data_IF_893330363141
#
_entry.id   IF_893330363141
#
_cell.length_a   1.000
_cell.length_b   1.000
_cell.length_c   1.000
_cell.angle_alpha   90.00
_cell.angle_beta   90.00
_cell.angle_gamma   90.00
#
_symmetry.space_group_name_H-M   'P 1'
#
loop_
_entity.id
_entity.type
_entity.pdbx_description
1 polymer ?
#
# COMPACT_ATOMS: atom_id res chain seq x y z
N UNK A 1 47.25 -5.50 23.39
CA UNK A 1 46.21 -6.11 23.62
C UNK A 1 45.83 -4.73 24.35
N UNK A 2 47.14 -4.14 25.27
CA UNK A 2 46.80 -2.60 25.56
C UNK A 2 45.96 -1.47 24.99
N UNK A 3 46.27 -1.23 23.47
CA UNK A 3 45.37 -0.56 22.71
C UNK A 3 44.25 -0.53 22.46
N UNK A 4 43.81 -1.51 22.68
CA UNK A 4 42.61 -1.67 22.69
C UNK A 4 41.64 -1.21 24.13
N UNK A 5 42.28 -1.68 24.95
CA UNK A 5 41.40 -1.26 26.69
C UNK A 5 41.77 0.32 26.67
N UNK A 6 42.57 0.62 26.12
CA UNK A 6 42.74 2.53 26.09
C UNK A 6 41.96 2.98 25.54
N UNK A 7 41.88 2.33 23.97
CA UNK A 7 40.44 2.62 23.41
C UNK A 7 38.79 2.89 24.14
N UNK A 8 38.87 1.96 24.92
CA UNK A 8 37.54 1.51 25.85
C UNK A 8 37.72 3.10 26.58
N UNK A 9 38.67 3.64 27.13
CA UNK A 9 39.02 4.21 28.29
C UNK A 9 38.64 5.36 28.02
N UNK A 10 39.42 5.99 26.07
CA UNK A 10 39.03 7.16 25.66
C UNK A 10 37.25 7.73 25.11
N UNK A 11 36.93 6.37 25.21
CA UNK A 11 35.58 7.00 24.89
C UNK A 11 35.22 7.78 26.01
N UNK A 12 34.43 9.01 25.75
CA UNK A 12 33.63 10.27 26.01
C UNK A 12 32.69 9.29 27.25
N UNK A 13 33.26 9.67 28.69
CA UNK A 13 31.73 9.44 29.60
C UNK A 13 32.16 7.97 30.15
N UNK A 14 33.28 7.31 29.31
CA UNK A 14 33.78 6.38 29.70
C UNK A 14 33.55 5.40 30.81
N UNK A 15 33.82 6.89 32.09
CA UNK A 15 33.84 6.15 33.84
C UNK A 15 32.10 6.20 34.31
N UNK A 16 31.33 6.10 33.28
CA UNK A 16 30.00 6.07 33.36
C UNK A 16 28.86 4.82 32.48
N UNK A 17 29.93 3.89 32.00
CA UNK A 17 29.52 2.60 31.21
C UNK A 17 30.07 1.79 32.04
N UNK A 18 29.82 0.63 31.83
CA UNK A 18 29.30 -0.75 32.85
C UNK A 18 30.78 -0.44 33.48
N UNK A 19 30.53 -0.85 34.62
CA UNK A 19 31.64 -0.81 36.18
C UNK A 19 32.76 -2.12 36.06
N UNK A 20 32.18 -2.92 35.48
CA UNK A 20 32.86 -3.97 35.12
C UNK A 20 33.53 -3.90 34.14
N UNK A 21 33.36 -3.50 32.66
CA UNK A 21 34.43 -3.54 31.23
C UNK A 21 34.91 -2.81 32.02
N UNK A 22 34.99 -1.42 32.79
CA UNK A 22 35.79 -0.49 33.39
C UNK A 22 36.48 -0.75 34.49
N UNK A 23 36.43 -1.76 34.86
CA UNK A 23 37.38 -2.40 35.83
C UNK A 23 38.53 -3.10 35.36
N UNK A 24 37.97 -4.14 34.07
CA UNK A 24 38.81 -4.94 33.61
C UNK A 24 39.59 -4.22 32.66
N UNK A 25 39.24 -2.97 31.92
CA UNK A 25 40.15 -2.15 31.09
C UNK A 25 41.48 -1.19 31.86
N UNK A 26 41.09 -1.02 33.50
CA UNK A 26 41.94 -0.48 34.05
C UNK A 26 42.97 -1.05 34.92
N UNK A 27 42.65 -2.58 34.87
CA UNK A 27 43.30 -3.55 35.50
C UNK A 27 44.37 -4.11 34.85
N UNK A 28 44.00 -3.88 33.29
CA UNK A 28 44.71 -4.38 32.25
C UNK A 28 45.76 -3.13 31.58
N UNK A 29 45.14 -1.92 31.54
CA UNK A 29 46.19 -0.39 31.67
C UNK A 29 47.17 -0.38 32.68
N UNK A 30 47.02 -0.70 33.85
CA UNK A 30 47.72 -0.67 35.20
C UNK A 30 48.98 -1.90 34.97
N UNK A 31 48.24 -3.15 34.47
CA UNK A 31 49.62 -4.53 34.24
C UNK A 31 50.31 -4.01 33.14
N UNK A 32 50.09 -3.44 31.98
CA UNK A 32 50.74 -3.45 30.73
C UNK A 32 52.09 -2.36 31.10
N UNK A 33 51.95 -0.76 31.68
CA UNK A 33 52.43 0.26 31.99
C UNK A 33 53.07 0.53 33.14
N UNK A 34 54.20 0.32 33.39
CA UNK A 34 54.73 1.09 34.78
C UNK A 34 54.10 2.14 35.20
N UNK A 35 53.59 3.13 34.65
CA UNK A 35 52.72 4.35 35.46
C UNK A 35 50.78 4.06 34.99
N UNK A 36 50.43 2.99 34.32
CA UNK A 36 49.24 2.40 34.09
C UNK A 36 48.27 3.29 34.97
N UNK A 37 48.66 3.11 35.83
CA UNK A 37 47.42 3.92 36.73
C UNK A 37 47.21 5.56 36.67
N UNK A 38 48.08 6.06 36.53
CA UNK A 38 48.30 7.62 36.66
C UNK A 38 47.37 7.83 34.65
N UNK A 39 48.23 6.66 33.77
CA UNK A 39 47.61 7.37 32.35
C UNK A 39 46.83 6.84 32.47
N UNK A 40 45.66 5.82 32.77
CA UNK A 40 44.77 5.73 32.75
C UNK A 40 43.52 6.74 33.45
N UNK A 41 43.86 7.23 34.81
CA UNK A 41 43.54 8.35 35.23
C UNK A 41 43.37 9.31 34.42
N UNK A 42 44.66 9.70 34.18
CA UNK A 42 44.78 10.96 33.17
C UNK A 42 43.65 11.15 31.69
N UNK A 43 43.85 9.77 31.36
CA UNK A 43 42.81 9.45 29.78
C UNK A 43 41.08 9.47 30.68
N UNK A 44 41.08 8.83 31.71
CA UNK A 44 39.53 8.98 32.11
C UNK A 44 39.12 10.74 32.42
N UNK A 45 39.85 11.32 33.53
CA UNK A 45 39.76 13.15 33.38
C UNK A 45 39.63 13.65 32.38
N UNK A 46 40.11 13.38 31.24
CA UNK A 46 40.53 14.26 30.27
C UNK A 46 39.32 14.09 28.98
N UNK A 47 38.58 12.90 29.12
CA UNK A 47 37.31 12.41 28.28
C UNK A 47 36.07 12.77 29.23
N UNK A 48 36.37 12.66 30.36
CA UNK A 48 35.08 13.38 31.08
C UNK A 48 34.55 14.55 30.52
N UNK A 49 32.90 14.25 29.99
CA UNK A 49 32.24 15.89 29.77
C UNK A 49 30.97 15.43 31.18
N UNK A 50 30.43 14.44 31.38
CA UNK A 50 29.33 14.60 32.67
C UNK A 50 27.89 15.24 32.03
N UNK A 51 27.65 14.65 30.68
CA UNK A 51 26.53 15.46 29.90
C UNK A 51 25.82 13.97 30.77
N UNK A 52 25.97 12.98 31.01
CA UNK A 52 24.46 11.96 31.58
C UNK A 52 24.38 12.16 32.64
N UNK A 53 25.35 12.73 33.86
CA UNK A 53 24.44 13.74 35.11
C UNK A 53 24.31 14.89 35.33
N UNK A 54 24.89 15.52 33.87
CA UNK A 54 24.19 17.08 33.61
C UNK A 54 22.49 16.70 33.38
N UNK A 55 22.12 16.05 32.23
CA UNK A 55 21.05 15.33 31.93
C UNK A 55 20.32 14.86 33.15
N UNK A 56 20.66 14.31 33.94
CA UNK A 56 19.76 13.84 35.34
C UNK A 56 19.28 14.53 36.12
N UNK A 57 20.63 15.39 36.63
CA UNK A 57 20.36 16.61 37.52
C UNK A 57 19.47 17.61 36.98
N UNK A 58 19.44 17.98 35.22
CA UNK A 58 18.77 18.40 34.64
C UNK A 58 17.03 17.84 34.82
N UNK A 59 16.71 16.72 34.65
CA UNK A 59 15.59 16.02 34.66
C UNK A 59 15.34 15.87 35.94
N UNK A 60 15.90 16.19 36.76
CA UNK A 60 15.39 16.39 38.73
C UNK A 60 15.02 17.60 38.63
N UNK A 61 15.94 18.67 38.42
CA UNK A 61 15.63 20.29 38.53
C UNK A 61 13.55 20.13 37.97
N UNK A 62 13.87 19.78 36.31
CA UNK A 62 12.48 19.73 35.31
C UNK A 62 11.78 19.02 36.11
N UNK A 63 11.80 17.92 37.32
CA UNK A 63 10.52 17.66 37.95
C UNK A 63 10.20 18.51 39.49
N UNK A 64 11.42 19.37 39.29
CA UNK A 64 11.20 19.96 40.90
C UNK A 64 10.28 21.32 40.51
N UNK A 65 10.11 21.80 38.77
CA UNK A 65 9.46 22.85 38.63
C UNK A 65 7.99 22.53 37.51
N UNK A 66 7.97 21.65 37.73
CA UNK A 66 6.31 21.40 36.70
C UNK A 66 5.88 20.44 38.15
N UNK A 67 4.34 20.56 38.05
CA UNK A 67 3.57 19.64 39.43
C UNK A 67 3.73 17.87 38.67
N UNK A 68 3.74 17.94 37.21
CA UNK A 68 3.83 16.73 36.57
C UNK A 68 4.90 15.97 36.19
N UNK A 69 5.91 14.49 36.92
CA UNK A 69 6.60 14.34 36.22
C UNK A 69 6.70 13.31 35.06
N UNK A 70 5.47 13.08 34.41
CA UNK A 70 5.39 12.91 33.27
C UNK A 70 5.23 13.78 32.26
N UNK A 71 4.87 14.85 32.50
CA UNK A 71 4.82 16.27 31.44
C UNK A 71 6.68 16.24 31.40
N UNK A 72 7.24 16.69 32.42
CA UNK A 72 9.11 16.32 32.30
C UNK A 72 9.38 15.71 31.57
N UNK A 73 8.76 13.74 31.87
CA UNK A 73 9.78 12.95 30.94
C UNK A 73 8.92 13.15 29.58
N UNK A 74 7.95 14.05 28.91
CA UNK A 74 7.08 13.86 27.56
C UNK A 74 8.14 14.78 26.96
N UNK A 75 8.89 15.86 27.83
CA UNK A 75 9.53 16.96 26.97
C UNK A 75 10.98 16.44 26.64
N UNK A 76 11.40 15.92 27.62
CA UNK A 76 12.79 15.51 27.41
C UNK A 76 12.50 14.66 26.24
N UNK A 77 11.64 13.20 26.19
CA UNK A 77 11.28 12.56 25.14
C UNK A 77 11.63 13.28 23.68
N UNK A 78 10.42 14.06 23.78
CA UNK A 78 10.34 15.07 22.71
C UNK A 78 11.58 15.49 22.15
N UNK A 79 12.45 16.14 23.15
CA UNK A 79 13.58 16.71 22.51
C UNK A 79 14.79 15.66 22.14
N UNK A 80 14.93 14.71 22.95
CA UNK A 80 15.67 13.39 22.51
C UNK A 80 15.00 13.02 21.15
N UNK A 81 13.93 13.04 20.48
CA UNK A 81 13.27 12.58 19.50
C UNK A 81 14.00 13.42 18.05
N UNK A 82 13.61 14.95 18.41
CA UNK A 82 13.98 15.76 17.46
C UNK A 82 15.50 15.71 17.16
N UNK A 83 16.38 15.33 18.61
CA UNK A 83 17.31 14.93 18.10
C UNK A 83 18.46 13.99 17.68
N UNK A 84 17.61 12.81 17.73
CA UNK A 84 17.78 11.75 16.92
C UNK A 84 17.35 12.01 15.53
N UNK A 85 16.09 12.89 15.59
CA UNK A 85 15.49 12.50 13.60
C UNK A 85 16.73 13.89 12.57
N UNK A 86 17.50 14.71 13.33
CA UNK A 86 18.59 15.64 12.72
C UNK A 86 19.71 14.97 12.88
N UNK A 87 19.49 14.15 13.65
CA UNK A 87 21.78 13.77 14.07
C UNK A 87 21.63 12.11 13.23
N UNK A 88 20.87 11.44 12.91
CA UNK A 88 20.85 10.18 12.61
C UNK A 88 21.89 9.76 11.74
N UNK A 89 22.76 8.84 12.10
CA UNK A 89 24.09 8.27 11.53
C UNK A 89 23.71 7.00 11.36
N UNK A 90 23.42 6.77 10.15
CA UNK A 90 23.56 5.19 9.60
C UNK A 90 24.61 4.29 9.39
N UNK A 91 26.15 4.80 9.55
CA UNK A 91 27.35 4.23 9.33
C UNK A 91 27.17 3.61 11.45
N UNK A 92 26.75 4.46 12.32
CA UNK A 92 27.14 4.14 13.84
C UNK A 92 26.30 3.44 13.90
N UNK A 93 24.69 3.27 13.73
CA UNK A 93 23.57 2.61 13.73
C UNK A 93 24.56 0.77 13.34
N UNK A 94 25.03 0.65 12.34
CA UNK A 94 25.50 -0.56 11.60
C UNK A 94 26.56 -0.96 12.36
N UNK A 95 27.51 0.15 13.26
CA UNK A 95 28.05 -0.94 14.31
C UNK A 95 27.38 -1.31 15.18
N UNK A 96 26.42 -1.56 15.63
CA UNK A 96 25.41 -2.14 16.86
C UNK A 96 24.82 -3.43 16.29
N UNK A 97 24.98 -3.75 14.41
CA UNK A 97 24.57 -5.30 14.01
C UNK A 97 25.73 -6.01 14.37
N UNK A 98 27.28 -5.64 15.12
CA UNK A 98 27.83 -6.39 14.97
C UNK A 98 28.05 -7.77 15.91
N UNK A 99 28.42 -9.26 15.57
CA UNK A 99 27.61 -10.39 16.38
C UNK A 99 28.22 -10.55 18.00
N UNK A 100 29.46 -9.48 18.35
CA UNK A 100 29.38 -9.57 19.72
C UNK A 100 28.44 -8.13 20.23
N UNK A 101 27.93 -7.50 19.78
CA UNK A 101 26.35 -6.22 20.21
C UNK A 101 25.18 -6.73 19.89
N UNK A 102 24.87 -7.74 19.36
CA UNK A 102 23.45 -7.55 18.18
C UNK A 102 22.71 -8.50 19.51
N UNK A 103 22.95 -9.16 20.24
CA UNK A 103 21.93 -9.86 21.47
C UNK A 103 21.92 -8.80 22.77
N UNK A 104 22.87 -8.04 22.75
CA UNK A 104 22.49 -6.55 23.36
C UNK A 104 21.49 -5.37 22.73
N UNK A 105 21.83 -5.30 21.56
CA UNK A 105 21.08 -4.65 20.41
C UNK A 105 19.53 -4.82 21.29
N UNK A 106 18.94 -6.36 20.65
CA UNK A 106 17.94 -6.67 21.09
C UNK A 106 17.14 -6.79 22.23
N UNK A 107 18.02 -6.78 23.00
CA UNK A 107 17.66 -6.51 24.51
C UNK A 107 17.12 -5.54 24.67
N UNK A 108 17.91 -4.24 24.85
CA UNK A 108 17.21 -2.80 24.90
C UNK A 108 16.49 -2.12 23.74
N UNK A 109 16.56 -3.11 22.22
CA UNK A 109 15.16 -2.38 21.39
C UNK A 109 14.01 -2.97 21.76
N UNK A 110 14.14 -3.88 22.35
CA UNK A 110 12.77 -4.63 22.75
C UNK A 110 12.05 -3.92 23.84
N UNK A 111 12.96 -3.29 24.72
CA UNK A 111 12.32 -2.32 25.66
C UNK A 111 11.70 -1.16 25.17
N UNK A 112 12.49 -0.24 24.16
CA UNK A 112 12.42 0.72 23.50
C UNK A 112 11.11 1.20 22.80
N UNK A 113 11.00 -0.08 22.31
CA UNK A 113 9.50 -0.71 21.31
C UNK A 113 8.19 -0.62 22.00
N UNK A 114 8.59 -0.82 23.36
CA UNK A 114 7.55 -0.81 24.33
C UNK A 114 6.92 0.44 24.73
N UNK A 115 7.58 1.47 24.35
CA UNK A 115 6.89 2.91 24.16
C UNK A 115 6.62 3.33 22.90
N UNK A 116 5.23 4.35 22.77
CA UNK A 116 4.66 4.64 21.79
C UNK A 116 5.78 5.66 20.77
N UNK A 117 5.87 6.45 21.81
CA UNK A 117 7.01 7.74 21.01
C UNK A 117 8.18 7.17 20.28
N UNK A 118 8.91 6.10 21.07
CA UNK A 118 10.00 5.51 20.28
C UNK A 118 9.84 4.57 19.35
N UNK A 119 8.54 3.97 18.91
CA UNK A 119 8.07 3.45 17.95
C UNK A 119 7.72 3.92 17.10
N UNK A 120 7.45 5.62 16.78
CA UNK A 120 6.78 6.78 16.34
C UNK A 120 8.24 7.06 15.37
N UNK A 121 9.20 7.25 16.56
CA UNK A 121 10.69 8.11 16.03
C UNK A 121 11.31 6.71 14.28
N UNK A 122 11.19 5.00 14.97
CA UNK A 122 11.95 4.14 14.50
C UNK A 122 11.17 4.44 12.77
N UNK A 123 9.46 4.70 12.91
CA UNK A 123 8.86 4.51 11.52
C UNK A 123 9.08 5.90 10.56
N UNK A 124 9.31 7.20 11.56
CA UNK A 124 9.43 8.36 10.90
C UNK A 124 11.09 8.49 10.53
N UNK A 125 12.19 7.60 10.94
CA UNK A 125 13.62 7.42 10.77
C UNK A 125 13.31 6.16 9.37
N UNK A 126 12.76 5.33 9.38
CA UNK A 126 12.39 4.63 8.33
C UNK A 126 11.54 5.30 7.28
N UNK A 127 11.23 6.56 7.23
CA UNK A 127 10.36 6.27 5.58
C UNK A 127 11.49 7.81 5.49
N UNK A 128 12.63 7.81 5.97
CA UNK A 128 13.16 9.35 5.55
C UNK A 128 14.07 8.77 4.48
N UNK A 129 14.03 9.12 3.08
CA UNK A 129 14.83 8.50 2.13
C UNK A 129 15.97 7.98 2.31
N UNK A 130 17.03 9.20 3.75
CA UNK A 130 18.48 8.81 3.80
C UNK A 130 18.61 7.33 4.58
N UNK A 131 17.30 6.65 4.71
CA UNK A 131 18.07 5.61 5.89
C UNK A 131 17.05 4.25 5.45
N UNK A 132 16.60 4.50 4.10
CA UNK A 132 15.76 3.17 2.95
C UNK A 132 16.78 2.21 3.32
N UNK A 133 18.33 1.85 3.15
CA UNK A 133 19.10 0.69 3.09
C UNK A 133 19.59 0.90 4.46
N UNK A 134 19.22 0.86 6.15
CA UNK A 134 19.85 1.18 6.99
C UNK A 134 19.44 -0.66 7.72
N UNK A 135 20.36 -1.37 8.10
CA UNK A 135 20.25 -2.30 7.90
C UNK A 135 19.46 -2.82 9.71
N UNK A 136 19.33 -1.53 10.22
CA UNK A 136 19.58 -1.52 11.76
C UNK A 136 17.61 -1.12 11.99
N UNK A 137 17.42 -0.29 10.87
CA UNK A 137 15.93 0.07 10.99
C UNK A 137 14.86 -1.24 10.21
N UNK A 138 15.89 -1.75 9.63
CA UNK A 138 14.87 -2.96 9.17
C UNK A 138 14.84 -4.42 10.23
N UNK A 139 15.96 -4.31 10.83
CA UNK A 139 15.60 -5.26 12.00
C UNK A 139 14.56 -5.29 13.13
N UNK A 140 14.46 -3.32 12.85
CA UNK A 140 13.45 -3.04 14.25
C UNK A 140 11.99 -3.60 13.80
N UNK A 141 11.66 -3.30 12.49
CA UNK A 141 10.93 -3.57 12.37
C UNK A 141 9.43 -5.26 12.71
N UNK A 142 10.87 -6.17 12.40
CA UNK A 142 10.29 -7.71 13.22
C UNK A 142 9.69 -7.65 14.55
N UNK A 143 11.00 -6.96 15.24
CA UNK A 143 10.89 -6.93 16.56
C UNK A 143 9.38 -6.35 17.01
N UNK A 144 9.25 -4.91 16.73
CA UNK A 144 7.72 -4.46 16.56
C UNK A 144 6.62 -5.52 15.89
N UNK A 145 6.93 -5.96 14.77
CA UNK A 145 5.73 -7.43 14.54
C UNK A 145 5.52 -8.44 15.45
N UNK A 146 6.49 -8.55 16.16
CA UNK A 146 6.24 -10.07 17.46
C UNK A 146 5.31 -9.29 17.98
N UNK A 147 4.68 -8.25 18.08
CA UNK A 147 3.52 -8.16 19.14
C UNK A 147 2.37 -7.63 18.31
N UNK A 148 1.04 -8.41 18.17
CA UNK A 148 -0.06 -8.66 17.25
C UNK A 148 -0.87 -7.75 17.48
N UNK A 149 -0.56 -7.03 18.57
CA UNK A 149 -1.47 -5.40 19.09
C UNK A 149 -0.89 -4.29 18.09
N UNK A 150 0.51 -3.83 17.68
CA UNK A 150 1.49 -3.03 16.79
C UNK A 150 0.81 -3.32 15.29
N UNK A 151 0.82 -4.49 15.05
CA UNK A 151 0.55 -4.47 13.78
C UNK A 151 -0.18 -3.50 13.09
N UNK A 152 -1.00 -3.03 13.64
CA UNK A 152 -1.96 -1.68 13.18
C UNK A 152 -1.26 -0.49 13.11
N UNK A 153 -0.43 0.00 13.60
CA UNK A 153 0.90 1.02 13.39
C UNK A 153 1.67 0.61 12.37
N UNK A 154 2.16 -0.87 11.85
CA UNK A 154 2.93 -0.86 10.57
C UNK A 154 2.68 -1.08 9.71
N UNK A 155 1.25 -1.15 9.06
CA UNK A 155 0.65 -0.77 8.21
C UNK A 155 0.70 0.31 7.24
N UNK A 156 0.89 1.75 8.09
CA UNK A 156 1.16 3.21 8.18
C UNK A 156 2.96 3.06 7.54
N UNK A 157 3.73 2.24 6.83
CA UNK A 157 5.20 2.35 7.37
C UNK A 157 5.55 0.87 6.17
N UNK A 158 6.02 1.82 4.90
CA UNK A 158 5.86 0.64 3.91
C UNK A 158 7.51 -0.15 3.97
N UNK A 159 8.23 0.42 4.45
CA UNK A 159 9.16 -0.32 4.88
C UNK A 159 9.34 -1.54 5.32
N UNK A 160 8.06 -1.96 5.96
CA UNK A 160 7.91 -3.38 6.72
C UNK A 160 7.22 -4.07 6.42
N UNK A 161 6.50 -3.55 4.62
CA UNK A 161 6.22 -4.72 3.86
C UNK A 161 7.26 -5.24 3.17
N UNK A 162 8.30 -4.63 3.20
CA UNK A 162 9.60 -5.91 2.21
C UNK A 162 9.80 -7.11 3.05
N UNK A 163 9.43 -6.94 4.50
CA UNK A 163 9.44 -8.64 5.12
C UNK A 163 8.18 -9.45 4.38
N UNK A 164 8.17 -10.74 4.09
CA UNK A 164 6.91 -11.20 3.75
C UNK A 164 6.67 -11.63 4.72
N UNK A 165 6.80 -11.88 6.25
CA UNK A 165 5.87 -12.15 7.31
C UNK A 165 5.39 -11.06 7.69
N UNK A 166 6.15 -9.85 7.84
CA UNK A 166 5.27 -8.96 8.05
C UNK A 166 4.28 -8.41 7.32
N UNK A 167 4.30 -8.71 6.34
CA UNK A 167 3.19 -8.12 4.90
C UNK A 167 2.36 -9.21 5.35
N UNK A 168 2.65 -10.18 5.22
CA UNK A 168 1.08 -11.33 5.60
C UNK A 168 0.70 -11.03 6.76
N UNK A 169 1.00 -10.67 7.93
CA UNK A 169 0.58 -10.53 9.10
C UNK A 169 -0.40 -8.73 9.08
N UNK A 170 0.29 -7.56 8.48
CA UNK A 170 -0.84 -6.50 7.49
C UNK A 170 -1.38 -6.81 6.67
N UNK A 171 -1.60 -7.97 5.95
CA UNK A 171 -2.31 -8.33 5.34
C UNK A 171 -3.71 -9.00 5.74
N UNK A 172 -3.61 -10.01 6.89
CA UNK A 172 -4.15 -10.84 7.67
C UNK A 172 -5.30 -9.66 8.50
N UNK A 173 -4.64 -8.50 8.84
CA UNK A 173 -5.02 -7.43 9.93
C UNK A 173 -5.80 -6.79 9.06
N UNK A 174 -5.95 -6.09 8.10
CA UNK A 174 -6.74 -5.54 6.76
C UNK A 174 -7.60 -6.14 6.16
N UNK A 175 -7.41 -7.15 5.90
CA UNK A 175 -8.26 -8.30 4.83
C UNK A 175 -9.64 -8.76 5.26
N UNK A 176 -9.43 -9.10 7.15
CA UNK A 176 -10.23 -9.60 8.00
C UNK A 176 -11.39 -8.91 8.42
N UNK A 177 -11.49 -7.16 8.39
CA UNK A 177 -12.23 -6.47 8.56
C UNK A 177 -13.69 -6.33 7.12
N UNK A 178 -12.05 -6.11 6.06
CA UNK A 178 -12.78 -5.88 4.39
C UNK A 178 -13.62 -7.33 4.12
N UNK A 179 -13.20 -8.32 4.30
CA UNK A 179 -14.02 -9.62 3.87
C UNK A 179 -15.37 -9.86 4.90
N UNK A 180 -15.14 -8.60 6.29
CA UNK A 180 -16.43 -9.27 7.22
C UNK A 180 -17.53 -8.26 7.22
N UNK A 181 -17.59 -6.76 6.72
CA UNK A 181 -17.87 -5.60 5.78
C UNK A 181 -18.60 -5.63 4.49
N UNK A 182 -18.16 -7.20 3.71
CA UNK A 182 -18.51 -7.35 2.21
C UNK A 182 -19.09 -6.27 1.63
N UNK A 183 -20.22 -6.19 0.90
CA UNK A 183 -21.15 -5.11 0.16
C UNK A 183 -20.60 -3.35 0.65
N UNK A 184 -20.71 -3.46 1.94
CA UNK A 184 -21.38 -2.36 2.71
C UNK A 184 -20.06 -1.34 2.79
N UNK A 185 -19.12 -2.39 1.85
CA UNK A 185 -17.61 -0.90 2.02
C UNK A 185 -18.07 -0.18 0.44
N UNK A 186 -18.16 1.24 0.84
CA UNK A 186 -19.04 2.12 -0.20
C UNK A 186 -17.35 2.60 -1.07
N UNK A 187 -17.75 2.12 -2.16
CA UNK A 187 -17.14 2.40 -2.95
C UNK A 187 -16.96 3.43 -4.11
N UNK A 188 -16.94 4.82 -3.14
CA UNK A 188 -16.58 6.00 -4.26
C UNK A 188 -16.08 5.88 -5.19
N UNK A 189 -14.52 4.77 -4.98
CA UNK A 189 -13.24 4.45 -6.13
C UNK A 189 -13.76 4.39 -7.31
N UNK A 190 -14.19 3.02 -7.02
CA UNK A 190 -14.57 2.05 -8.04
C UNK A 190 -15.60 3.02 -9.47
N UNK A 191 -16.46 3.85 -8.56
CA UNK A 191 -17.62 4.44 -9.08
C UNK A 191 -16.94 5.87 -10.07
N UNK A 192 -15.58 6.51 -9.41
CA UNK A 192 -14.87 7.39 -9.49
C UNK A 192 -13.57 7.00 -10.68
N UNK A 193 -13.50 6.08 -10.48
CA UNK A 193 -12.06 5.52 -10.98
C UNK A 193 -12.25 4.85 -12.43
N UNK A 194 -13.55 3.70 -12.76
CA UNK A 194 -13.90 3.50 -13.64
C UNK A 194 -14.45 4.29 -14.57
N UNK A 195 -15.44 5.08 -14.32
CA UNK A 195 -15.98 6.62 -14.98
C UNK A 195 -15.03 7.23 -15.35
N UNK A 196 -13.73 7.53 -14.98
CA UNK A 196 -13.07 8.39 -15.25
C UNK A 196 -11.48 8.29 -15.50
N UNK A 197 -11.61 6.60 -16.01
CA UNK A 197 -10.36 6.21 -16.86
C UNK A 197 -9.91 7.51 -17.81
N UNK A 198 -9.16 8.41 -17.40
CA UNK A 198 -9.61 9.56 -18.71
C UNK A 198 -8.33 9.38 -19.58
N UNK A 199 -8.75 9.28 -20.89
CA UNK A 199 -8.27 9.48 -22.44
C UNK A 199 -6.53 9.99 -22.20
N UNK A 200 -5.70 9.06 -22.56
CA UNK A 200 -4.00 9.62 -22.67
C UNK A 200 -4.92 10.89 -23.45
N UNK A 201 -3.79 11.63 -23.08
CA UNK A 201 -3.55 12.99 -23.52
C UNK A 201 -2.07 12.36 -24.68
N UNK A 202 -2.28 12.33 -26.22
CA UNK A 202 -1.21 12.41 -26.86
C UNK A 202 0.11 13.18 -26.16
N UNK A 203 0.70 13.10 -25.27
CA UNK A 203 1.78 13.90 -25.68
C UNK A 203 3.07 13.59 -26.65
N UNK A 204 2.63 13.76 -27.98
CA UNK A 204 3.67 14.06 -29.59
C UNK A 204 4.85 15.56 -29.16
N UNK A 205 5.85 14.79 -28.60
CA UNK A 205 6.84 15.88 -28.99
C UNK A 205 7.88 15.94 -27.59
N UNK A 206 9.01 15.10 -28.41
CA UNK A 206 10.57 15.55 -27.51
C UNK A 206 11.03 15.98 -26.28
N UNK A 207 11.84 15.54 -25.74
CA UNK A 207 13.03 16.07 -25.34
C UNK A 207 12.75 17.46 -23.80
N UNK A 208 13.24 17.01 -22.44
CA UNK A 208 13.43 18.02 -21.28
C UNK A 208 13.44 17.48 -20.19
N UNK A 209 14.55 16.42 -19.64
CA UNK A 209 14.88 16.61 -18.46
C UNK A 209 14.11 17.87 -17.31
N UNK A 210 13.17 17.17 -16.81
CA UNK A 210 12.58 18.51 -15.46
C UNK A 210 12.36 17.06 -14.19
N UNK A 211 12.64 17.21 -13.56
CA UNK A 211 12.89 17.10 -12.03
C UNK A 211 11.27 17.13 -11.51
N UNK A 212 10.62 16.16 -11.32
CA UNK A 212 8.89 15.89 -10.81
C UNK A 212 9.54 16.30 -9.66
N UNK A 213 8.47 17.90 -9.08
CA UNK A 213 7.99 18.50 -7.92
C UNK A 213 7.12 17.88 -7.10
N UNK A 214 6.82 17.06 -6.17
CA UNK A 214 6.34 16.53 -5.55
C UNK A 214 4.97 17.04 -4.73
N UNK A 215 4.53 18.35 -5.25
CA UNK A 215 3.71 19.26 -4.99
C UNK A 215 2.61 19.57 -5.04
N UNK A 216 1.83 18.40 -5.94
CA UNK A 216 0.69 18.48 -6.38
C UNK A 216 -0.18 17.08 -6.53
N UNK A 217 0.22 16.19 -5.78
CA UNK A 217 -0.94 15.04 -5.02
C UNK A 217 -0.65 15.67 -4.19
N UNK A 218 -0.43 16.36 -3.25
CA UNK A 218 -1.04 16.65 -1.64
C UNK A 218 -2.31 17.68 -1.92
N UNK A 219 -2.26 18.34 -2.69
CA UNK A 219 -3.42 19.13 -3.08
C UNK A 219 -5.05 18.48 -3.24
N UNK A 220 -5.26 17.39 -3.97
CA UNK A 220 -6.02 16.01 -4.38
C UNK A 220 -6.54 15.85 -3.12
N UNK A 221 -5.87 15.52 -2.25
CA UNK A 221 -6.05 14.43 -0.85
C UNK A 221 -6.45 15.85 0.19
N UNK A 222 -6.11 17.47 -0.32
CA UNK A 222 -6.75 18.14 0.90
C UNK A 222 -8.03 18.24 0.20
N UNK A 223 -8.63 18.35 0.04
CA UNK A 223 -9.75 19.00 -0.98
C UNK A 223 -11.16 18.43 -0.12
N UNK A 224 -10.84 16.87 -0.33
CA UNK A 224 -11.42 15.82 0.33
C UNK A 224 -11.77 15.38 2.61
N UNK A 225 -10.74 16.37 2.44
CA UNK A 225 -10.70 16.46 4.41
C UNK A 225 -11.12 17.46 4.90
N UNK A 226 -11.45 18.69 3.76
CA UNK A 226 -11.34 20.01 4.46
C UNK A 226 -13.53 20.29 4.87
N UNK A 227 -14.10 19.87 4.89
CA UNK A 227 -15.44 19.30 5.37
C UNK A 227 -15.90 19.25 6.41
N UNK A 228 -14.87 19.22 7.13
CA UNK A 228 -15.24 19.27 8.80
C UNK A 228 -14.60 20.22 9.08
N UNK A 229 -14.75 21.68 9.18
CA UNK A 229 -15.07 23.15 10.39
C UNK A 229 -15.39 24.07 9.81
N UNK A 230 -16.38 24.62 10.27
CA UNK A 230 -16.98 25.97 10.76
C UNK A 230 -18.06 26.00 10.90
N UNK A 231 -18.36 26.37 12.05
CA UNK A 231 -19.35 26.43 12.31
C UNK A 231 -19.58 28.66 12.25
N UNK A 232 -20.76 28.98 11.97
CA UNK A 232 -21.96 29.78 12.56
C UNK A 232 -23.05 30.19 11.28
N UNK A 233 -24.26 29.91 11.53
CA UNK A 233 -25.05 31.06 11.40
C UNK A 233 -25.65 31.05 9.89
N UNK A 234 -26.69 30.04 9.28
CA UNK A 234 -28.15 31.16 8.93
C UNK A 234 -29.65 29.96 9.37
N UNK A 235 -30.28 30.20 9.18
CA UNK A 235 -31.23 29.80 10.14
C UNK A 235 -31.90 28.89 8.73
N UNK A 236 -33.21 27.94 9.32
CA UNK A 236 -34.23 27.50 7.85
C UNK A 236 -33.92 27.40 6.92
N UNK A 237 -34.76 25.55 6.39
CA UNK A 237 -36.08 24.82 6.25
C UNK A 237 -35.01 23.65 5.94
N UNK A 238 -36.09 22.66 6.77
CA UNK A 238 -36.32 21.25 5.87
C UNK A 238 -35.67 19.82 5.98
N UNK A 239 -36.25 19.14 7.19
CA UNK A 239 -36.05 17.77 7.53
C UNK A 239 -36.13 16.94 6.07
N UNK A 240 -34.82 16.46 6.18
CA UNK A 240 -34.92 14.95 5.91
C UNK A 240 -33.63 13.67 5.72
N UNK A 241 -32.96 13.41 6.36
CA UNK A 241 -31.86 12.11 6.22
C UNK A 241 -30.37 11.97 5.99
N UNK A 242 -29.58 12.84 7.05
CA UNK A 242 -28.60 12.24 6.79
C UNK A 242 -28.16 11.82 8.58
N UNK A 243 -27.98 10.24 8.69
CA UNK A 243 -27.16 9.69 9.58
C UNK A 243 -25.83 9.88 9.20
N UNK A 244 -25.36 10.89 9.84
CA UNK A 244 -23.73 11.23 10.33
C UNK A 244 -23.42 10.30 11.00
N UNK A 245 -22.82 9.06 10.01
CA UNK A 245 -22.17 7.87 10.98
C UNK A 245 -20.89 8.58 11.23
N UNK A 246 -20.05 8.73 12.01
CA UNK A 246 -18.73 8.86 12.37
C UNK A 246 -17.93 7.64 12.19
N UNK A 247 -17.21 7.75 11.42
CA UNK A 247 -16.56 6.16 10.58
C UNK A 247 -15.17 6.52 11.25
N UNK A 248 -15.12 5.29 12.26
CA UNK A 248 -13.67 5.17 12.80
C UNK A 248 -12.86 4.71 12.53
N UNK A 249 -11.35 5.13 12.49
CA UNK A 249 -10.48 5.04 11.45
C UNK A 249 -9.54 3.86 11.53
N UNK A 250 -10.40 2.64 12.04
CA UNK A 250 -10.13 1.09 12.28
C UNK A 250 -11.64 0.92 11.33
N UNK A 251 -12.56 1.17 11.23
CA UNK A 251 -13.73 0.45 10.06
C UNK A 251 -13.01 0.32 8.79
N UNK A 252 -13.57 -0.61 8.26
CA UNK A 252 -13.79 -1.10 6.89
C UNK A 252 -13.53 -0.02 6.23
N UNK A 253 -14.01 1.12 5.78
CA UNK A 253 -13.73 2.36 4.71
C UNK A 253 -12.40 2.62 5.20
N UNK A 254 -11.55 2.76 6.34
CA UNK A 254 -10.38 3.38 6.77
C UNK A 254 -9.44 2.25 6.33
N UNK A 255 -9.60 1.26 6.51
CA UNK A 255 -8.82 -0.15 5.80
C UNK A 255 -8.41 -0.64 4.51
N UNK A 256 -9.47 -0.30 3.56
CA UNK A 256 -9.64 0.11 1.66
C UNK A 256 -8.23 0.75 1.47
N UNK A 257 -8.36 2.25 1.78
CA UNK A 257 -7.05 2.92 1.63
C UNK A 257 -5.83 2.18 1.51
N UNK A 258 -5.00 1.86 2.75
CA UNK A 258 -4.38 0.48 3.17
C UNK A 258 -4.37 -0.34 2.47
N UNK A 259 -5.09 -1.39 2.34
CA UNK A 259 -4.96 -2.43 1.84
C UNK A 259 -4.54 -1.86 0.03
N UNK A 260 -4.71 -1.08 -0.28
CA UNK A 260 -4.21 -0.80 -1.91
C UNK A 260 -3.22 0.05 -2.24
N UNK A 261 -2.93 0.65 -0.95
CA UNK A 261 -1.33 1.21 -1.19
C UNK A 261 -0.67 0.04 -0.86
N UNK A 262 -0.55 -1.31 0.21
CA UNK A 262 0.16 -2.28 0.45
C UNK A 262 0.28 -3.16 -0.57
N UNK A 263 -0.70 -3.31 -1.16
CA UNK A 263 -0.94 -4.18 -2.50
C UNK A 263 0.01 -3.46 -4.04
N UNK A 264 -0.53 -2.16 -4.24
CA UNK A 264 0.34 -1.18 -4.88
C UNK A 264 1.47 -0.70 -4.77
N UNK A 265 1.94 -0.95 -3.41
CA UNK A 265 3.22 -1.04 -3.27
C UNK A 265 4.73 -1.78 -4.11
N UNK A 266 4.86 -2.58 -4.08
CA UNK A 266 5.88 -3.04 -4.97
C UNK A 266 4.81 -4.35 -6.27
N UNK A 267 5.71 -4.99 -7.19
CA UNK A 267 5.01 -5.82 -8.06
C UNK A 267 5.13 -7.25 -7.66
N UNK A 268 6.02 -7.69 -6.58
CA UNK A 268 5.56 -8.99 -5.72
C UNK A 268 5.05 -8.84 -4.80
N UNK A 269 4.75 -7.69 -3.88
CA UNK A 269 3.05 -7.29 -3.01
C UNK A 269 2.00 -7.66 -3.65
N UNK A 270 1.88 -7.14 -5.00
CA UNK A 270 0.89 -7.01 -5.88
C UNK A 270 0.13 -8.24 -5.95
N UNK A 271 1.42 -9.32 -6.99
CA UNK A 271 0.67 -10.82 -6.76
C UNK A 271 0.71 -11.50 -5.66
N UNK A 272 1.00 -11.16 -4.82
CA UNK A 272 1.42 -12.33 -3.38
C UNK A 272 0.02 -12.11 -2.86
N UNK A 273 -0.83 -10.76 -2.98
CA UNK A 273 -2.59 -10.24 -2.64
C UNK A 273 -2.87 -10.47 -3.68
N UNK A 274 -3.13 -10.44 -4.73
CA UNK A 274 -3.70 -11.05 -5.97
C UNK A 274 -3.84 -12.59 -6.15
N UNK A 275 -3.00 -13.42 -5.28
CA UNK A 275 -2.88 -14.87 -5.51
C UNK A 275 -3.29 -15.34 -4.46
N UNK A 276 -3.31 -14.40 -2.91
CA UNK A 276 -4.14 -14.66 -1.70
C UNK A 276 -6.01 -14.52 -2.19
N UNK A 277 -6.08 -13.25 -2.78
CA UNK A 277 -7.65 -13.24 -3.29
C UNK A 277 -8.16 -14.22 -3.90
N UNK A 278 -7.22 -14.29 -5.02
CA UNK A 278 -8.36 -15.59 -6.00
C UNK A 278 -8.34 -17.07 -5.22
N UNK A 279 -7.40 -17.20 -4.29
CA UNK A 279 -7.93 -18.59 -3.84
C UNK A 279 -8.83 -18.26 -1.98
N UNK A 280 -8.94 -16.92 -1.72
CA UNK A 280 -10.75 -16.83 -1.51
C UNK A 280 -11.04 -16.82 -1.99
N UNK A 281 -11.41 -16.37 -3.32
CA UNK A 281 -12.74 -16.31 -4.37
C UNK A 281 -13.01 -17.83 -4.67
N UNK A 282 -11.90 -18.89 -5.00
CA UNK A 282 -12.21 -19.79 -4.99
C UNK A 282 -13.06 -20.70 -3.88
N UNK A 283 -12.75 -20.51 -2.79
CA UNK A 283 -12.84 -20.86 -1.14
C UNK A 283 -13.67 -20.56 -0.54
N UNK A 284 -14.31 -19.43 -0.28
CA UNK A 284 -15.20 -18.55 0.54
C UNK A 284 -16.28 -18.14 -0.79
N UNK A 285 -17.67 -18.82 0.23
CA UNK A 285 -19.09 -18.31 -0.62
C UNK A 285 -19.04 -16.59 -0.45
N UNK A 286 -18.89 -16.22 -1.54
CA UNK A 286 -18.70 -14.67 -1.38
C UNK A 286 -17.91 -14.10 -2.45
N UNK A 287 -18.70 -12.48 -2.69
CA UNK A 287 -18.26 -11.92 -3.90
C UNK A 287 -16.97 -10.77 -3.34
N UNK A 288 -17.20 -10.64 -2.13
CA UNK A 288 -16.33 -9.41 -1.71
C UNK A 288 -14.80 -9.79 -2.24
N UNK A 289 -14.06 -10.99 -2.00
CA UNK A 289 -12.87 -11.13 -2.13
C UNK A 289 -12.27 -10.90 -3.93
N UNK A 290 -13.25 -10.87 -4.75
CA UNK A 290 -12.93 -10.67 -5.91
C UNK A 290 -13.18 -9.67 -6.65
N UNK A 291 -14.11 -8.50 -5.51
CA UNK A 291 -14.51 -7.42 -5.57
C UNK A 291 -13.01 -6.87 -4.85
N UNK A 292 -11.98 -7.18 -3.78
CA UNK A 292 -11.16 -6.48 -3.81
C UNK A 292 -10.21 -6.39 -4.54
N UNK A 293 -10.27 -7.61 -5.82
CA UNK A 293 -9.19 -8.22 -6.61
C UNK A 293 -9.25 -6.96 -7.80
N UNK A 294 -10.96 -6.60 -7.78
CA UNK A 294 -11.09 -5.54 -9.07
C UNK A 294 -10.52 -4.46 -8.45
N UNK A 295 -11.05 -3.76 -7.27
CA UNK A 295 -10.56 -2.57 -6.50
C UNK A 295 -8.73 -2.73 -6.69
N UNK A 296 -7.99 -3.46 -6.75
CA UNK A 296 -6.76 -3.12 -6.40
C UNK A 296 -6.31 -3.19 -7.65
N UNK A 297 -6.77 -4.16 -9.34
CA UNK A 297 -6.47 -3.41 -10.10
C UNK A 297 -6.87 -2.39 -11.01
N UNK A 298 -7.97 -1.74 -10.44
CA UNK A 298 -7.86 -0.48 -10.89
C UNK A 298 -7.02 0.87 -9.74
N UNK A 299 -6.82 0.47 -8.49
CA UNK A 299 -5.87 1.65 -7.99
C UNK A 299 -4.31 1.35 -8.60
N UNK A 300 -3.79 0.21 -9.55
CA UNK A 300 -2.84 -0.20 -10.21
C UNK A 300 -2.92 0.53 -11.05
N UNK A 301 -4.24 0.40 -11.91
CA UNK A 301 -4.08 1.36 -13.17
C UNK A 301 -4.07 2.60 -12.88
N UNK A 302 -5.05 3.25 -12.11
CA UNK A 302 -4.87 4.34 -11.65
C UNK A 302 -3.53 4.76 -11.32
N UNK A 303 -2.43 4.38 -10.72
CA UNK A 303 -1.01 4.37 -10.86
C UNK A 303 -0.02 4.42 -11.81
N UNK A 304 -0.44 4.13 -12.86
CA UNK A 304 -0.23 3.75 -14.10
C UNK A 304 1.13 2.14 -14.06
N UNK A 305 0.13 1.56 -13.29
CA UNK A 305 1.21 0.24 -13.25
C UNK A 305 0.57 -0.78 -14.20
N UNK A 306 1.19 -1.46 -14.90
CA UNK A 306 0.84 -2.56 -15.78
C UNK A 306 0.56 -3.78 -15.35
N UNK A 307 -0.39 -4.51 -14.82
CA UNK A 307 -0.78 -5.68 -13.89
C UNK A 307 -1.88 -6.71 -15.05
N UNK A 308 -1.79 -6.19 -16.30
CA UNK A 308 -2.64 -6.93 -17.29
C UNK A 308 -2.09 -8.16 -17.70
N UNK A 309 -1.00 -8.66 -17.51
CA UNK A 309 0.13 -9.62 -17.38
C UNK A 309 -0.79 -10.67 -16.37
N UNK A 310 -1.31 -10.18 -15.28
CA UNK A 310 -1.68 -11.03 -13.93
C UNK A 310 -3.01 -11.18 -14.04
N UNK A 311 -3.77 -10.50 -14.59
CA UNK A 311 -5.42 -10.12 -14.27
C UNK A 311 -5.61 -11.09 -15.18
N UNK A 312 -5.12 -11.08 -16.73
CA UNK A 312 -5.49 -12.28 -17.72
C UNK A 312 -4.68 -13.39 -17.68
N UNK A 313 -4.00 -13.87 -16.76
CA UNK A 313 -3.28 -15.06 -15.92
C UNK A 313 -4.54 -15.83 -15.19
N UNK A 314 -5.26 -15.24 -14.28
CA UNK A 314 -5.90 -15.52 -13.01
C UNK A 314 -7.34 -15.62 -14.01
N UNK A 315 -7.37 -15.72 -15.15
CA UNK A 315 -8.50 -15.97 -16.22
C UNK A 315 -8.94 -17.33 -16.46
N UNK A 316 -7.33 -18.46 -16.41
CA UNK A 316 -7.77 -19.92 -16.60
C UNK A 316 -7.96 -20.28 -18.17
N UNK A 317 -7.51 -18.80 -18.85
CA UNK A 317 -7.48 -18.80 -20.45
C UNK A 317 -6.44 -19.35 -20.72
N UNK A 318 -5.47 -20.33 -20.47
CA UNK A 318 -3.78 -20.51 -20.85
C UNK A 318 -4.13 -21.19 -21.96
N UNK A 319 -4.59 -21.86 -22.53
CA UNK A 319 -5.14 -22.58 -23.80
C UNK A 319 -5.66 -22.18 -25.03
N UNK A 320 -5.32 -20.68 -24.60
CA UNK A 320 -6.00 -19.64 -25.94
C UNK A 320 -4.96 -18.42 -25.34
N UNK A 321 -3.52 -18.34 -25.84
CA UNK A 321 -2.98 -17.19 -25.88
C UNK A 321 -2.42 -16.63 -26.46
N UNK A 322 -3.35 -16.60 -27.90
CA UNK A 322 -3.61 -15.46 -28.56
C UNK A 322 -4.79 -14.57 -27.84
N UNK A 323 -6.14 -15.37 -27.43
CA UNK A 323 -7.01 -14.19 -26.92
C UNK A 323 -6.36 -13.55 -25.25
N UNK A 324 -5.57 -14.48 -24.89
CA UNK A 324 -4.70 -13.90 -23.82
C UNK A 324 -4.16 -12.12 -23.75
N UNK A 325 -3.34 -12.43 -25.07
CA UNK A 325 -2.56 -11.45 -25.70
C UNK A 325 -3.13 -10.02 -26.39
N UNK A 326 -4.49 -10.36 -27.09
CA UNK A 326 -5.26 -9.44 -27.27
C UNK A 326 -5.78 -8.66 -26.54
N UNK A 327 -6.18 -9.38 -25.14
CA UNK A 327 -6.95 -8.26 -23.72
C UNK A 327 -5.90 -8.30 -23.25
N UNK A 328 -4.63 -8.72 -23.15
CA UNK A 328 -3.63 -7.87 -22.53
C UNK A 328 -2.97 -6.14 -22.81
N UNK A 329 -3.63 -6.38 -24.33
CA UNK A 329 -3.07 -5.22 -25.45
C UNK A 329 -4.56 -4.16 -24.55
N UNK A 330 -5.66 -4.70 -24.94
CA UNK A 330 -6.38 -4.03 -24.39
C UNK A 330 -6.45 -3.50 -23.05
N UNK A 331 -6.28 -4.22 -22.39
CA UNK A 331 -6.04 -4.07 -20.51
C UNK A 331 -4.73 -2.80 -20.58
N UNK A 332 -3.51 -3.00 -21.11
CA UNK A 332 -2.43 -2.23 -20.70
C UNK A 332 -3.02 -0.84 -21.28
N UNK A 333 -3.27 -0.55 -22.29
CA UNK A 333 -3.31 0.75 -23.22
C UNK A 333 -4.77 1.58 -22.87
N UNK A 334 -5.73 0.66 -22.15
CA UNK A 334 -6.96 0.97 -21.79
C UNK A 334 -7.92 1.83 -22.90
N UNK A 335 -8.02 0.96 -24.47
CA UNK A 335 -8.24 1.57 -25.14
C UNK A 335 -8.85 0.19 -26.22
N UNK A 336 -10.13 0.39 -26.66
CA UNK A 336 -10.65 -0.62 -27.33
C UNK A 336 -9.51 -1.15 -29.22
N UNK A 337 -8.64 -1.91 -29.14
CA UNK A 337 -8.01 -1.74 -30.21
C UNK A 337 -9.07 -2.70 -31.38
N UNK A 338 -9.22 -2.18 -32.48
CA UNK A 338 -9.76 -3.01 -33.39
C UNK A 338 -9.13 -4.46 -34.05
N UNK A 339 -8.38 -4.49 -33.84
CA UNK A 339 -7.46 -5.68 -34.26
C UNK A 339 -7.76 -6.42 -33.02
N UNK A 340 -7.09 -6.20 -32.18
CA UNK A 340 -7.84 -7.41 -31.06
C UNK A 340 -8.98 -7.80 -30.78
N UNK A 341 -10.14 -6.72 -30.53
CA UNK A 341 -10.88 -7.27 -30.80
C UNK A 341 -11.96 -7.91 -31.66
N UNK A 342 -11.52 -7.77 -32.83
CA UNK A 342 -11.64 -8.67 -34.10
C UNK A 342 -11.12 -10.01 -33.54
N UNK A 343 -9.66 -10.37 -33.18
CA UNK A 343 -9.37 -11.63 -32.87
C UNK A 343 -10.49 -12.34 -31.47
N UNK A 344 -10.42 -11.57 -30.81
CA UNK A 344 -11.59 -11.86 -29.66
C UNK A 344 -12.94 -12.39 -30.23
N UNK A 345 -13.17 -11.46 -31.07
CA UNK A 345 -15.08 -11.53 -31.22
C UNK A 345 -14.51 -13.40 -32.65
N UNK A 346 -13.51 -13.46 -33.05
CA UNK A 346 -13.80 -14.77 -33.49
C UNK A 346 -13.37 -15.64 -33.11
N UNK A 347 -12.82 -15.66 -31.92
CA UNK A 347 -12.47 -16.91 -30.98
C UNK A 347 -13.21 -17.41 -30.43
N UNK A 348 -14.29 -16.73 -29.70
CA UNK A 348 -15.99 -16.53 -29.07
C UNK A 348 -16.68 -16.92 -29.88
N UNK A 349 -16.43 -16.75 -31.17
CA UNK A 349 -17.45 -17.62 -32.44
C UNK A 349 -17.42 -18.81 -32.55
N UNK A 350 -16.23 -19.68 -31.93
CA UNK A 350 -15.83 -21.62 -32.06
C UNK A 350 -16.36 -21.84 -31.08
N UNK A 351 -16.52 -23.12 -31.62
CA UNK A 351 -17.00 -24.14 -30.78
C UNK A 351 -16.18 -24.13 -29.19
N UNK A 352 -15.05 -24.07 -29.59
CA UNK A 352 -14.17 -23.98 -28.51
C UNK A 352 -13.22 -22.49 -27.93
N UNK A 353 -14.20 -21.89 -27.57
CA UNK A 353 -13.86 -20.61 -26.66
C UNK A 353 -13.20 -20.68 -25.72
N UNK A 354 -12.32 -19.37 -25.53
CA UNK A 354 -12.01 -19.20 -24.56
C UNK A 354 -12.64 -18.90 -23.03
N UNK A 355 -12.15 -18.53 -21.74
CA UNK A 355 -13.25 -18.89 -20.74
C UNK A 355 -13.89 -17.87 -20.29
N UNK A 356 -14.90 -17.43 -20.36
CA UNK A 356 -16.24 -16.32 -19.92
C UNK A 356 -15.27 -15.30 -19.35
N UNK A 357 -14.81 -15.93 -18.12
CA UNK A 357 -13.81 -14.69 -17.21
C UNK A 357 -13.11 -14.01 -17.71
N UNK A 358 -12.60 -14.32 -18.64
CA UNK A 358 -11.38 -13.38 -19.34
C UNK A 358 -12.20 -12.26 -20.24
N UNK A 359 -13.57 -12.05 -20.63
CA UNK A 359 -14.27 -11.35 -21.34
C UNK A 359 -15.01 -10.52 -20.31
N UNK A 360 -15.38 -10.79 -18.40
CA UNK A 360 -15.24 -10.18 -17.42
C UNK A 360 -14.37 -9.35 -16.50
N UNK A 361 -13.46 -8.97 -17.68
CA UNK A 361 -12.50 -8.30 -16.78
C UNK A 361 -13.25 -6.69 -16.53
N UNK A 362 -13.25 -5.79 -15.69
CA UNK A 362 -14.32 -4.35 -14.80
C UNK A 362 -14.13 -3.14 -16.16
N UNK A 363 -12.61 -2.90 -16.54
CA UNK A 363 -11.75 -2.40 -17.15
C UNK A 363 -12.24 -2.71 -18.80
N UNK A 364 -12.56 -4.11 -19.34
CA UNK A 364 -12.79 -4.39 -20.39
C UNK A 364 -14.36 -3.91 -20.60
N UNK A 365 -15.64 -4.61 -19.77
CA UNK A 365 -16.85 -4.30 -19.78
C UNK A 365 -17.02 -2.33 -19.67
N UNK A 366 -16.33 -2.15 -18.90
CA UNK A 366 -16.14 -0.57 -18.71
C UNK A 366 -15.90 0.33 -20.23
N UNK A 367 -14.93 -0.10 -20.92
CA UNK A 367 -14.35 0.17 -22.18
C UNK A 367 -15.27 0.04 -23.42
N UNK A 368 -16.17 -1.43 -23.54
CA UNK A 368 -17.38 -1.53 -24.40
C UNK A 368 -18.08 -0.33 -23.73
N UNK A 369 -18.95 -0.32 -22.47
CA UNK A 369 -19.63 0.40 -22.47
C UNK A 369 -20.18 1.78 -22.39
N UNK A 370 -18.74 2.35 -22.20
CA UNK A 370 -18.04 3.87 -22.80
C UNK A 370 -17.91 3.77 -24.31
N UNK A 371 -17.96 2.86 -24.99
CA UNK A 371 -18.51 2.76 -26.42
C UNK A 371 -19.45 2.29 -27.12
N UNK A 372 -20.50 1.76 -26.36
CA UNK A 372 -22.19 1.05 -26.68
C UNK A 372 -23.07 1.86 -25.72
N UNK A 373 -23.68 2.79 -26.04
CA UNK A 373 -24.16 3.60 -25.78
C UNK A 373 -26.12 2.73 -25.06
N UNK A 374 -25.70 2.24 -23.84
CA UNK A 374 -26.62 1.01 -23.25
C UNK A 374 -26.57 1.48 -22.09
N UNK A 375 -27.23 1.91 -20.81
CA UNK A 375 -27.77 1.88 -19.73
C UNK A 375 -27.20 0.89 -18.60
N UNK A 376 -26.20 1.44 -18.16
CA UNK A 376 -26.35 1.15 -16.51
C UNK A 376 -25.06 2.26 -15.87
N UNK A 377 -25.94 3.93 -16.34
CA UNK A 377 -25.57 4.78 -14.80
C UNK A 377 -26.62 5.86 -15.48
N UNK A 378 -28.08 5.72 -14.91
CA UNK A 378 -28.44 6.92 -14.33
C UNK A 378 -27.56 8.15 -13.45
N UNK A 379 -26.20 8.04 -13.62
CA UNK A 379 -25.41 9.02 -12.31
C UNK A 379 -24.22 9.65 -12.78
N UNK A 380 -24.07 9.53 -14.44
CA UNK A 380 -22.84 10.35 -14.85
C UNK A 380 -23.36 10.95 -16.14
N UNK A 381 -24.51 11.84 -16.38
CA UNK A 381 -24.78 12.63 -17.34
C UNK A 381 -23.81 13.34 -18.20
N UNK A 382 -22.45 13.78 -17.84
CA UNK A 382 -21.26 14.61 -18.36
C UNK A 382 -20.31 14.70 -18.78
N UNK A 383 -20.23 13.46 -19.11
CA UNK A 383 -18.40 12.83 -20.14
C UNK A 383 -18.68 12.00 -21.19
N UNK A 384 -19.77 11.68 -21.60
CA UNK A 384 -19.66 10.89 -22.76
C UNK A 384 -20.51 10.86 -23.97
N UNK A 385 -21.51 12.14 -23.73
CA UNK A 385 -22.53 12.10 -24.83
C UNK A 385 -22.19 13.15 -25.74
N UNK A 386 -20.79 13.21 -25.32
CA UNK A 386 -20.65 14.49 -26.57
C UNK A 386 -19.63 14.00 -28.01
N UNK A 387 -19.42 13.42 -28.02
CA UNK A 387 -18.40 12.67 -29.19
C UNK A 387 -19.24 11.71 -29.95
N UNK A 388 -19.74 12.17 -31.65
CA UNK A 388 -20.34 12.18 -32.92
C UNK A 388 -19.37 11.46 -33.62
N UNK A 389 -18.79 10.76 -33.13
CA UNK A 389 -18.16 9.25 -34.13
C UNK A 389 -18.78 8.13 -34.69
N UNK A 390 -18.82 8.19 -35.61
CA UNK A 390 -19.59 7.26 -36.37
C UNK A 390 -18.92 5.99 -35.79
N UNK A 391 -19.03 4.83 -35.38
CA UNK A 391 -18.68 3.41 -35.11
C UNK A 391 -18.97 3.11 -36.28
N UNK A 392 -18.14 1.68 -37.10
CA UNK A 392 -18.83 1.53 -38.29
C UNK A 392 -20.01 0.42 -37.62
N UNK A 393 -20.93 -0.22 -38.89
CA UNK A 393 -21.72 -1.02 -38.22
C UNK A 393 -21.61 -2.24 -37.97
N UNK A 394 -20.06 -2.47 -38.27
CA UNK A 394 -19.42 -4.13 -37.99
C UNK A 394 -19.01 -4.06 -36.96
N UNK A 395 -18.45 -3.23 -36.34
CA UNK A 395 -17.94 -3.07 -35.23
C UNK A 395 -18.71 -2.95 -33.84
N UNK A 396 -19.85 -2.13 -34.26
CA UNK A 396 -21.05 -2.54 -33.40
C UNK A 396 -21.51 -3.43 -33.21
N UNK A 397 -21.61 -4.70 -34.13
CA UNK A 397 -22.05 -5.74 -34.20
C UNK A 397 -21.27 -6.33 -33.10
N UNK A 398 -19.76 -6.36 -33.51
CA UNK A 398 -19.14 -7.30 -32.90
C UNK A 398 -18.97 -6.78 -31.24
N UNK A 399 -18.81 -5.72 -30.76
CA UNK A 399 -19.16 -5.18 -29.73
C UNK A 399 -20.14 -5.70 -28.98
N UNK A 400 -21.65 -5.70 -29.43
CA UNK A 400 -22.59 -6.11 -28.52
C UNK A 400 -22.22 -7.46 -28.57
N UNK A 401 -22.07 -8.13 -29.99
CA UNK A 401 -22.12 -9.57 -29.47
C UNK A 401 -20.58 -10.19 -27.85
N UNK A 402 -19.65 -9.53 -28.27
CA UNK A 402 -18.95 -9.46 -27.01
C UNK A 402 -19.55 -9.17 -25.54
N UNK A 403 -20.30 -8.23 -25.20
CA UNK A 403 -21.11 -7.94 -24.27
C UNK A 403 -22.24 -8.99 -23.96
N UNK A 404 -22.83 -9.22 -24.66
CA UNK A 404 -23.57 -10.15 -24.41
C UNK A 404 -23.46 -11.57 -24.46
N UNK A 405 -21.94 -12.31 -24.38
CA UNK A 405 -20.83 -12.93 -24.69
C UNK A 405 -21.12 -12.89 -22.98
N UNK A 406 -20.59 -11.96 -22.61
CA UNK A 406 -20.21 -11.72 -21.37
C UNK A 406 -21.24 -11.75 -20.14
N UNK A 407 -22.24 -10.98 -20.61
CA UNK A 407 -23.34 -10.63 -19.77
C UNK A 407 -24.20 -12.41 -19.47
N UNK A 408 -24.92 -12.89 -20.60
CA UNK A 408 -25.69 -14.26 -20.82
C UNK A 408 -25.23 -15.58 -20.58
N UNK A 409 -23.70 -15.41 -20.91
CA UNK A 409 -23.25 -17.37 -21.13
C UNK A 409 -22.70 -17.21 -19.67
N UNK A 410 -23.41 -18.87 -19.89
CA UNK A 410 -23.10 -19.55 -18.14
C UNK A 410 -21.62 -20.68 -18.42
N UNK A 411 -20.69 -21.25 -18.05
CA UNK A 411 -20.43 -22.11 -17.99
C UNK A 411 -20.21 -22.68 -16.32
N UNK A 412 -19.93 -24.12 -16.99
CA UNK A 412 -20.41 -24.94 -15.68
C UNK A 412 -18.96 -25.53 -15.86
N UNK A 413 -17.84 -25.11 -14.77
CA UNK A 413 -16.74 -25.77 -14.29
C UNK A 413 -16.54 -26.98 -13.58
N UNK A 414 -15.39 -27.35 -13.91
CA UNK A 414 -15.44 -28.66 -12.74
C UNK A 414 -14.58 -28.22 -12.05
N UNK A 415 -14.68 -28.47 -10.55
CA UNK A 415 -14.28 -27.94 -9.30
C UNK A 415 -12.88 -28.28 -8.68
N UNK A 416 -12.54 -29.17 -9.47
CA UNK A 416 -11.09 -29.52 -8.95
C UNK A 416 -10.11 -28.86 -9.98
N UNK A 417 -10.28 -28.95 -12.00
CA UNK A 417 -9.33 -28.75 -12.62
C UNK A 417 -9.91 -27.20 -13.68
N UNK A 418 -11.06 -26.82 -13.00
CA UNK A 418 -11.30 -25.51 -13.36
C UNK A 418 -11.71 -25.75 -14.89
N UNK A 419 -11.92 -26.99 -15.50
CA UNK A 419 -12.01 -27.23 -16.84
C UNK A 419 -13.55 -26.70 -17.14
N UNK A 420 -13.53 -26.77 -18.07
CA UNK A 420 -15.12 -26.33 -19.32
C UNK A 420 -15.79 -27.26 -19.33
N UNK A 421 -17.08 -27.85 -18.43
CA UNK A 421 -17.49 -28.92 -18.82
C UNK A 421 -19.01 -28.38 -20.09
N UNK A 422 -19.07 -27.16 -19.44
CA UNK A 422 -20.22 -26.95 -20.62
C UNK A 422 -20.60 -25.50 -20.43
N UNK A 423 -21.12 -25.36 -21.82
CA UNK A 423 -20.83 -23.88 -22.00
C UNK A 423 -22.94 -23.22 -22.63
N UNK A 424 -23.62 -22.81 -21.91
CA UNK A 424 -24.51 -22.19 -22.16
C UNK A 424 -24.82 -20.62 -23.39
N UNK A 425 -24.92 -20.85 -24.12
CA UNK A 425 -25.07 -19.96 -24.86
C UNK A 425 -26.17 -19.27 -25.83
N UNK A 426 -27.11 -20.16 -25.32
CA UNK A 426 -28.45 -19.88 -26.17
C UNK A 426 -29.33 -18.57 -26.12
N UNK A 427 -29.01 -17.25 -25.32
CA UNK A 427 -29.62 -16.26 -24.77
C UNK A 427 -28.44 -15.30 -25.65
N UNK A 428 -27.73 -15.52 -26.11
CA UNK A 428 -26.46 -14.90 -26.70
C UNK A 428 -27.16 -13.76 -27.72
N UNK A 429 -27.63 -14.19 -28.71
CA UNK A 429 -28.01 -13.51 -30.08
C UNK A 429 -29.67 -13.03 -29.50
N UNK A 430 -30.38 -13.42 -28.64
CA UNK A 430 -31.85 -12.47 -28.02
C UNK A 430 -30.61 -11.25 -27.54
N UNK A 431 -29.71 -11.28 -26.54
CA UNK A 431 -29.38 -10.20 -26.00
C UNK A 431 -28.42 -9.27 -26.65
N UNK A 432 -27.58 -9.95 -27.43
CA UNK A 432 -27.28 -8.51 -28.96
C UNK A 432 -28.37 -8.00 -29.35
N UNK A 433 -29.46 -8.54 -29.66
CA UNK A 433 -31.03 -7.69 -30.38
C UNK A 433 -31.03 -6.96 -29.91
N UNK A 434 -31.41 -7.30 -28.47
CA UNK A 434 -31.48 -6.20 -27.23
C UNK A 434 -30.62 -5.10 -27.17
N UNK A 435 -29.52 -5.31 -26.78
CA UNK A 435 -28.34 -3.97 -26.69
C UNK A 435 -28.53 -3.40 -27.91
N UNK A 436 -28.26 -3.85 -29.13
CA UNK A 436 -28.23 -3.00 -30.73
C UNK A 436 -29.39 -2.46 -30.95
N UNK A 437 -31.01 -3.11 -30.14
CA UNK A 437 -31.72 -1.94 -30.00
C UNK A 437 -32.20 -0.53 -29.24
N UNK A 438 -31.27 -1.03 -28.34
CA UNK A 438 -30.73 -0.04 -26.98
C UNK A 438 -29.74 0.79 -27.71
N UNK A 439 -29.34 0.69 -27.87
CA UNK A 439 -27.98 1.80 -28.82
C UNK A 439 -28.43 2.34 -29.44
N UNK A 440 -29.43 1.65 -30.50
CA UNK A 440 -30.19 2.62 -31.73
C UNK A 440 -31.07 3.79 -30.97
N UNK A 441 -31.96 3.48 -29.57
CA UNK A 441 -32.76 4.21 -29.34
C UNK A 441 -31.97 5.82 -28.62
N UNK A 442 -30.88 5.00 -28.08
CA UNK A 442 -29.95 6.15 -26.85
C UNK A 442 -29.03 6.96 -28.15
N UNK A 443 -29.08 6.94 -29.03
CA UNK A 443 -28.79 7.47 -30.51
C UNK A 443 -29.79 8.90 -30.76
N UNK A 444 -30.88 8.42 -31.04
CA UNK A 444 -31.88 9.14 -31.81
C UNK A 444 -32.51 9.98 -30.46
N UNK A 445 -32.08 10.15 -29.19
CA UNK A 445 -32.52 11.56 -28.49
C UNK A 445 -31.08 12.07 -27.98
#
# INVERSE_FOLDING_TARGET
MSECYKAILRKKDAILELPSVLADAIDHVREDEPDGAQEAERILVENYQGAIEFLFELGTWLTYIDEDPQSTRNIIESVIKEAILQNYDRSKAITCLTDDALADTMDWLSRMVESPTWRQTIYELAQHPRNEDCPFLSLAMPCIAVKDSLIGELISVPLAWNTLEIFLKCVAYVLNPLLAAGETVKDGLLTHSVAFLQPRKSSSSESGVRTIENATLLSEISEFVSCSSTVKDAQKIGSSLTEQTTESPNGPSGMLPRFLEMGCHSEHGYLILQSILQCLASRIHGHSARHLSWLLEAEASRRNRDVSRYSVYFCGARDHPDSMDAMRAILRDQELLPNSVNLLYEEYKKDFSPPVQLLRQPIFISKLLTLMPTCLSALLADALFATSDRLLAEQQEQFAYLYSYAAMVVESLELVTDRLLASDRSRVEEAKREVLEASRICRQN
#
